data_IF_198670110314
#
_entry.id   IF_198670110314
#
_cell.length_a   1.000
_cell.length_b   1.000
_cell.length_c   1.000
_cell.angle_alpha   90.00
_cell.angle_beta   90.00
_cell.angle_gamma   90.00
#
_symmetry.space_group_name_H-M   'P 1'
#
loop_
_entity.id
_entity.type
_entity.pdbx_description
1 polymer ?
#
# COMPACT_ATOMS: atom_id res chain seq x y z
N UNK A 1 -44.94 -9.27 17.43
CA UNK A 1 -44.15 -7.98 16.66
C UNK A 1 -42.44 -8.57 16.24
N UNK A 2 -42.04 -8.66 15.11
CA UNK A 2 -42.21 -7.41 13.91
C UNK A 2 -42.40 -8.68 12.47
N UNK A 3 -43.32 -8.61 12.07
CA UNK A 3 -44.06 -8.71 10.56
C UNK A 3 -42.56 -8.41 9.90
N UNK A 4 -41.78 -8.33 9.10
CA UNK A 4 -41.36 -8.22 8.23
C UNK A 4 -42.10 -8.31 7.16
N UNK A 5 -42.96 -7.50 6.62
CA UNK A 5 -43.81 -7.69 5.33
C UNK A 5 -43.31 -7.65 4.15
N UNK A 6 -43.43 -8.56 3.72
CA UNK A 6 -42.81 -8.66 2.12
C UNK A 6 -43.19 -8.27 0.69
N UNK A 7 -43.17 -6.73 1.21
CA UNK A 7 -43.42 -5.98 -0.25
C UNK A 7 -42.82 -6.27 -1.84
N UNK A 8 -44.21 -6.56 -2.74
CA UNK A 8 -43.74 -6.83 -4.14
C UNK A 8 -41.96 -6.46 -4.76
N UNK A 9 -41.69 -7.63 -4.82
CA UNK A 9 -40.72 -7.78 -5.70
C UNK A 9 -41.01 -7.77 -7.01
N UNK A 10 -40.89 -6.35 -7.53
CA UNK A 10 -41.19 -6.02 -9.06
C UNK A 10 -39.72 -6.78 -9.75
N UNK A 11 -39.93 -7.10 -11.01
CA UNK A 11 -39.04 -7.88 -11.56
C UNK A 11 -37.50 -7.50 -11.64
N UNK A 12 -37.76 -5.63 -11.44
CA UNK A 12 -36.59 -5.11 -11.73
C UNK A 12 -35.66 -4.95 -10.97
N UNK A 13 -35.92 -5.33 -9.43
CA UNK A 13 -35.54 -5.62 -8.21
C UNK A 13 -34.63 -6.86 -8.11
N UNK A 14 -35.51 -8.15 -9.03
CA UNK A 14 -34.61 -8.90 -9.19
C UNK A 14 -33.51 -9.29 -9.64
N UNK A 15 -33.52 -8.63 -10.74
CA UNK A 15 -32.39 -8.28 -11.99
C UNK A 15 -30.86 -7.70 -11.47
N UNK A 16 -31.64 -6.45 -10.25
CA UNK A 16 -30.53 -5.89 -9.44
C UNK A 16 -29.76 -6.71 -8.63
N UNK A 17 -30.71 -7.21 -7.41
CA UNK A 17 -30.15 -8.83 -7.00
C UNK A 17 -29.08 -9.66 -7.39
N UNK A 18 -29.31 -10.07 -8.65
CA UNK A 18 -28.42 -10.88 -9.44
C UNK A 18 -26.96 -10.18 -10.08
N UNK A 19 -27.15 -9.08 -10.28
CA UNK A 19 -25.88 -8.64 -10.87
C UNK A 19 -25.19 -7.93 -9.08
N UNK A 20 -26.14 -7.85 -8.54
CA UNK A 20 -25.14 -6.95 -6.88
C UNK A 20 -24.45 -9.06 -6.36
N UNK A 21 -25.13 -10.35 -6.88
CA UNK A 21 -24.28 -11.56 -6.55
C UNK A 21 -23.48 -11.61 -7.43
N UNK A 22 -23.54 -11.76 -8.87
CA UNK A 22 -22.27 -11.53 -9.44
C UNK A 22 -20.80 -10.47 -9.49
N UNK A 23 -21.26 -9.64 -8.77
CA UNK A 23 -20.50 -8.33 -8.54
C UNK A 23 -19.63 -9.04 -6.83
N UNK A 24 -20.54 -9.57 -6.38
CA UNK A 24 -19.86 -9.83 -4.71
C UNK A 24 -18.57 -10.55 -4.76
N UNK A 25 -18.76 -12.01 -5.61
CA UNK A 25 -17.18 -12.42 -5.96
C UNK A 25 -16.01 -11.55 -6.71
N UNK A 26 -16.41 -10.10 -6.85
CA UNK A 26 -14.95 -9.58 -7.75
C UNK A 26 -14.77 -8.58 -6.51
N UNK A 27 -15.52 -8.12 -6.10
CA UNK A 27 -15.19 -7.06 -5.00
C UNK A 27 -14.01 -7.71 -3.90
N UNK A 28 -13.75 -8.86 -3.06
CA UNK A 28 -13.09 -9.38 -2.70
C UNK A 28 -11.69 -9.18 -3.39
N UNK A 29 -11.53 -9.83 -4.16
CA UNK A 29 -10.31 -9.97 -5.19
C UNK A 29 -10.01 -8.27 -5.58
N UNK A 30 -10.56 -8.07 -5.72
CA UNK A 30 -10.23 -5.98 -6.37
C UNK A 30 -9.61 -6.01 -4.84
N UNK A 31 -10.27 -6.19 -3.97
CA UNK A 31 -9.49 -5.28 -2.42
C UNK A 31 -8.41 -5.97 -1.94
N UNK A 32 -8.40 -7.11 -2.27
CA UNK A 32 -7.15 -7.46 -1.81
C UNK A 32 -6.17 -6.85 -2.68
N UNK A 33 -6.01 -6.59 -3.87
CA UNK A 33 -4.81 -6.33 -5.14
C UNK A 33 -4.88 -4.35 -4.54
N UNK A 34 -6.07 -3.70 -3.91
CA UNK A 34 -6.14 -2.44 -3.38
C UNK A 34 -5.42 -2.28 -2.56
N UNK A 35 -5.25 -3.00 -1.47
CA UNK A 35 -4.46 -3.33 0.03
C UNK A 35 -3.54 -3.41 -0.47
N UNK A 36 -2.26 -4.01 -1.43
CA UNK A 36 -1.66 -3.95 -1.92
C UNK A 36 -0.64 -2.91 -2.01
N UNK A 37 -1.46 -1.93 -2.99
CA UNK A 37 -1.53 -0.97 -3.25
C UNK A 37 -0.94 -0.02 -2.29
N UNK A 38 -2.23 0.39 -1.18
CA UNK A 38 -2.28 0.91 -0.37
C UNK A 38 -0.68 0.79 0.78
N UNK A 39 -0.83 -0.52 1.11
CA UNK A 39 0.47 -0.98 1.47
C UNK A 39 2.23 -0.55 1.27
N UNK A 40 1.97 -0.32 0.04
CA UNK A 40 3.11 0.17 -1.05
C UNK A 40 3.30 2.11 -1.45
N UNK A 41 2.24 2.07 -1.05
CA UNK A 41 1.85 3.52 -0.92
C UNK A 41 2.38 4.39 0.92
N UNK A 42 2.36 3.18 1.28
CA UNK A 42 2.42 3.52 2.68
C UNK A 42 3.83 3.64 3.33
N UNK A 43 4.25 2.28 2.82
CA UNK A 43 5.61 2.03 2.58
C UNK A 43 6.84 3.38 1.72
N UNK A 44 6.06 4.10 0.82
CA UNK A 44 7.11 4.75 0.34
C UNK A 44 7.10 6.26 0.82
N UNK A 45 5.72 6.55 1.28
CA UNK A 45 5.62 7.61 2.22
C UNK A 45 6.23 7.57 3.63
N UNK A 46 6.72 6.35 4.30
CA UNK A 46 7.33 6.09 5.19
C UNK A 46 9.04 6.12 4.89
N UNK A 47 9.38 5.61 4.16
CA UNK A 47 10.83 6.18 3.85
C UNK A 47 11.22 7.45 3.40
N UNK A 48 9.77 7.91 2.47
CA UNK A 48 10.05 9.21 2.03
C UNK A 48 10.20 10.39 3.48
N UNK A 49 9.25 9.90 4.36
CA UNK A 49 9.47 11.10 5.99
C UNK A 49 10.83 11.01 6.36
N UNK A 50 11.57 9.70 6.48
CA UNK A 50 12.71 9.70 6.85
C UNK A 50 13.98 10.15 6.42
N UNK A 51 13.68 9.61 4.87
CA UNK A 51 15.22 10.81 3.75
C UNK A 51 14.50 11.71 4.41
N UNK A 52 13.68 12.45 4.67
CA UNK A 52 13.20 13.98 4.50
C UNK A 52 14.31 14.65 6.03
N UNK A 53 13.42 14.15 6.70
CA UNK A 53 14.40 14.35 7.92
C UNK A 53 15.69 14.42 8.42
N UNK A 54 16.06 13.45 7.37
CA UNK A 54 17.26 13.51 7.67
C UNK A 54 18.33 14.17 6.65
N UNK A 55 17.65 15.30 5.47
CA UNK A 55 18.23 15.44 4.54
C UNK A 55 19.29 15.40 3.50
N UNK A 56 19.38 13.60 3.66
CA UNK A 56 19.96 12.69 2.58
C UNK A 56 20.14 12.76 1.76
N UNK A 57 18.37 12.70 1.30
CA UNK A 57 18.36 12.32 -0.56
C UNK A 57 17.27 13.66 -0.25
N UNK A 58 17.20 14.49 -1.78
CA UNK A 58 16.40 15.15 -2.22
C UNK A 58 14.95 14.68 -2.39
N UNK A 59 14.91 12.90 -2.65
CA UNK A 59 13.46 12.45 -3.03
C UNK A 59 13.88 10.70 -2.95
N UNK A 60 12.92 10.42 -2.69
CA UNK A 60 12.69 8.94 -2.71
C UNK A 60 13.14 8.32 -3.66
N UNK A 61 13.07 8.36 -5.01
CA UNK A 61 13.32 8.26 -6.54
C UNK A 61 14.97 8.11 -6.28
N UNK A 62 15.74 8.99 -6.06
CA UNK A 62 17.24 9.08 -5.90
C UNK A 62 17.76 7.98 -4.76
N UNK A 63 16.90 7.92 -4.03
CA UNK A 63 17.58 6.45 -3.12
C UNK A 63 17.46 5.31 -3.75
N UNK A 64 16.30 5.15 -4.47
CA UNK A 64 15.84 3.95 -5.11
C UNK A 64 16.85 3.89 -6.46
N UNK A 65 17.48 4.52 -7.06
CA UNK A 65 18.30 4.85 -7.61
C UNK A 65 19.15 4.25 -7.73
N UNK A 66 20.25 4.61 -6.58
CA UNK A 66 21.39 4.43 -5.72
C UNK A 66 21.13 2.72 -5.09
N UNK A 67 20.21 2.25 -4.68
CA UNK A 67 19.98 0.59 -4.19
C UNK A 67 20.09 0.27 -5.54
N UNK A 68 19.73 0.45 -6.43
CA UNK A 68 19.74 -0.54 -7.92
C UNK A 68 21.05 -0.44 -8.01
N UNK A 69 21.58 0.81 -8.36
CA UNK A 69 23.12 0.93 -8.80
C UNK A 69 24.24 0.17 -8.17
N UNK A 70 24.09 0.25 -6.75
CA UNK A 70 24.53 -0.79 -5.73
C UNK A 70 24.72 -2.26 -6.32
N UNK A 71 23.30 -2.86 -7.41
CA UNK A 71 22.74 -3.85 -7.29
C UNK A 71 22.10 -4.55 -5.26
N UNK A 72 21.67 -3.47 -5.09
CA UNK A 72 21.04 -4.02 -3.66
C UNK A 72 19.57 -4.23 -3.57
N UNK A 73 18.98 -5.47 -3.91
CA UNK A 73 17.92 -5.80 -3.99
C UNK A 73 17.51 -5.91 -2.67
N UNK A 74 16.15 -4.86 -2.23
CA UNK A 74 15.35 -4.64 -1.02
C UNK A 74 14.21 -4.41 -1.31
N UNK A 75 13.75 -5.29 -0.34
CA UNK A 75 11.92 -4.77 0.11
C UNK A 75 11.81 -3.84 0.15
N UNK A 76 10.85 -2.73 -0.12
CA UNK A 76 10.15 -1.77 0.49
C UNK A 76 9.51 -1.95 1.78
N UNK A 77 8.99 -2.91 1.99
CA UNK A 77 8.29 -3.45 3.25
C UNK A 77 9.45 -3.52 4.43
N UNK A 78 10.12 -4.68 4.11
CA UNK A 78 11.49 -4.64 5.09
C UNK A 78 12.45 -2.91 5.20
N UNK A 79 12.87 -2.21 3.89
CA UNK A 79 13.13 -0.98 4.45
C UNK A 79 12.25 -0.03 5.14
N UNK A 80 11.02 -0.03 4.98
CA UNK A 80 10.29 0.96 5.61
C UNK A 80 10.14 0.54 7.43
N UNK A 81 10.72 -0.65 7.22
CA UNK A 81 10.31 -0.99 8.83
C UNK A 81 11.59 -1.05 9.32
N UNK A 82 12.54 -0.72 9.17
CA UNK A 82 14.39 -0.58 9.33
C UNK A 82 14.15 1.07 9.55
N UNK A 83 13.50 1.62 9.30
CA UNK A 83 13.53 3.14 8.67
C UNK A 83 13.06 3.67 10.06
N UNK A 84 11.92 2.87 10.35
CA UNK A 84 10.95 3.29 11.41
C UNK A 84 12.03 2.86 13.00
N UNK A 85 12.29 1.47 12.83
CA UNK A 85 12.79 1.14 14.25
C UNK A 85 14.22 1.71 14.54
N UNK A 86 15.02 1.65 13.25
CA UNK A 86 16.59 2.26 14.00
C UNK A 86 16.97 3.17 13.28
N UNK A 87 16.54 4.79 13.49
CA UNK A 87 16.76 5.79 12.06
C UNK A 87 18.23 5.93 12.55
N UNK A 88 19.17 6.52 13.19
CA UNK A 88 20.42 6.09 13.66
C UNK A 88 21.15 5.47 12.57
N UNK A 89 21.23 4.08 12.43
CA UNK A 89 21.23 3.25 12.01
C UNK A 89 20.83 2.70 10.37
N UNK A 90 19.97 3.38 9.97
CA UNK A 90 19.39 3.85 8.92
C UNK A 90 19.87 4.94 8.02
N UNK A 91 20.61 5.84 9.08
CA UNK A 91 21.33 7.29 8.45
C UNK A 91 22.93 6.80 8.00
N UNK A 92 23.43 5.92 8.90
CA UNK A 92 24.54 5.30 8.59
C UNK A 92 24.55 4.26 7.36
N UNK A 93 23.57 3.40 6.99
CA UNK A 93 23.69 3.04 5.72
C UNK A 93 23.10 4.04 4.54
N UNK A 94 22.52 4.98 4.58
CA UNK A 94 22.30 5.65 3.71
C UNK A 94 23.74 6.83 3.13
N UNK A 95 24.38 6.83 4.08
CA UNK A 95 25.79 7.39 3.85
C UNK A 95 26.43 6.67 3.09
N UNK A 96 26.45 5.64 3.45
CA UNK A 96 27.47 4.31 2.91
C UNK A 96 26.50 4.07 1.40
N UNK A 97 25.44 4.31 1.39
CA UNK A 97 24.81 4.10 -0.52
C UNK A 97 25.05 5.71 -1.25
N UNK A 98 25.08 6.59 -0.42
CA UNK A 98 25.47 7.82 -1.16
C UNK A 98 26.34 8.03 -1.94
N UNK A 99 27.65 7.51 -1.00
CA UNK A 99 29.08 7.52 -1.77
C UNK A 99 29.66 6.66 -2.58
#
# INVERSE_FOLDING_TARGET
MTIFKIGYITSKCRIKYRLFASNLLSFPYRRFIQKKRDFRCLWIHRINAVTREYRIFYSYNLFMYNLYKKKLIINRKICAQIALSNKKNFYIFFNKIKN
#
